data_IF_434403649826
#
_entry.id   IF_434403649826
#
_cell.length_a   1.000
_cell.length_b   1.000
_cell.length_c   1.000
_cell.angle_alpha   90.00
_cell.angle_beta   90.00
_cell.angle_gamma   90.00
#
_symmetry.space_group_name_H-M   'P 1'
#
loop_
_entity.id
_entity.type
_entity.pdbx_description
1 polymer ?
#
# COMPACT_ATOMS: atom_id res chain seq x y z
N UNK A 1 26.00 0.11 -51.88
CA UNK A 1 24.25 0.79 -51.82
C UNK A 1 23.65 -0.49 -51.11
N UNK A 2 23.43 -0.05 -49.97
CA UNK A 2 22.44 0.98 -49.11
C UNK A 2 20.97 0.02 -49.71
N UNK A 3 19.87 -0.53 -48.68
CA UNK A 3 19.28 -0.18 -47.63
C UNK A 3 19.11 -1.51 -46.49
N UNK A 4 19.57 -1.44 -45.62
CA UNK A 4 18.80 -2.81 -44.39
C UNK A 4 17.73 -2.07 -43.93
N UNK A 5 16.51 -2.90 -43.58
CA UNK A 5 15.55 -2.92 -42.96
C UNK A 5 15.06 -4.25 -41.85
N UNK A 6 15.26 -4.03 -41.15
CA UNK A 6 15.01 -5.34 -39.91
C UNK A 6 13.80 -5.04 -39.33
N UNK A 7 12.68 -5.18 -39.38
CA UNK A 7 11.58 -5.33 -38.95
C UNK A 7 11.62 -5.79 -37.95
N UNK A 8 12.06 -5.31 -36.53
CA UNK A 8 12.23 -6.01 -35.27
C UNK A 8 10.47 -6.22 -34.93
N UNK A 9 10.73 -6.99 -34.22
CA UNK A 9 9.47 -7.87 -33.45
C UNK A 9 8.11 -7.18 -32.73
N UNK A 10 7.58 -7.58 -33.43
CA UNK A 10 5.70 -7.50 -32.74
C UNK A 10 5.79 -8.96 -32.09
N UNK A 11 6.84 -8.90 -30.90
CA UNK A 11 6.64 -9.42 -30.10
C UNK A 11 5.21 -8.88 -29.35
N UNK A 12 4.13 -9.11 -29.47
CA UNK A 12 2.79 -8.81 -28.74
C UNK A 12 2.85 -9.85 -27.33
N UNK A 13 3.69 -9.62 -26.41
CA UNK A 13 3.59 -10.03 -25.02
C UNK A 13 2.79 -9.03 -24.57
N UNK A 14 1.42 -9.36 -24.05
CA UNK A 14 0.43 -8.95 -22.82
C UNK A 14 0.98 -7.90 -22.48
N UNK A 15 1.38 -6.65 -22.96
CA UNK A 15 1.74 -5.36 -21.71
C UNK A 15 0.30 -4.94 -20.66
N UNK A 16 -0.67 -6.07 -20.87
CA UNK A 16 -2.03 -5.34 -20.00
C UNK A 16 -1.75 -5.38 -18.66
N UNK A 17 -0.44 -5.95 -17.86
CA UNK A 17 -0.40 -6.27 -16.67
C UNK A 17 1.21 -5.55 -16.33
N UNK A 18 1.72 -4.77 -17.44
CA UNK A 18 2.90 -3.78 -16.88
C UNK A 18 2.34 -2.34 -16.29
N UNK A 19 2.25 -2.40 -15.01
CA UNK A 19 2.47 -1.48 -13.65
C UNK A 19 3.48 -0.44 -14.50
N UNK A 20 3.92 0.37 -15.21
CA UNK A 20 4.68 1.31 -15.78
C UNK A 20 4.83 2.05 -14.16
N UNK A 21 6.14 2.66 -13.52
CA UNK A 21 6.42 3.39 -12.80
C UNK A 21 6.02 4.83 -12.72
N UNK A 22 6.55 4.75 -14.09
CA UNK A 22 6.52 6.41 -15.20
C UNK A 22 5.35 7.31 -15.34
N UNK A 23 3.95 6.31 -15.04
CA UNK A 23 2.65 6.34 -15.62
C UNK A 23 2.33 6.61 -13.50
N UNK A 24 2.67 8.13 -13.33
CA UNK A 24 2.04 8.56 -11.87
C UNK A 24 0.84 8.13 -11.83
N UNK A 25 0.60 7.22 -10.44
CA UNK A 25 -0.83 6.58 -10.29
C UNK A 25 -1.41 7.42 -8.92
N UNK A 26 -2.44 7.37 -9.41
CA UNK A 26 -3.55 7.90 -8.63
C UNK A 26 -4.11 6.79 -7.46
N UNK A 27 -4.54 6.90 -6.59
CA UNK A 27 -4.46 5.77 -4.91
C UNK A 27 -5.66 6.45 -4.43
N UNK A 28 -6.72 5.89 -4.39
CA UNK A 28 -7.75 6.09 -3.69
C UNK A 28 -8.37 5.04 -2.63
N UNK A 29 -8.55 5.31 -1.48
CA UNK A 29 -9.02 4.83 -0.40
C UNK A 29 -10.30 4.57 -0.45
N UNK A 30 -10.62 2.97 -0.89
CA UNK A 30 -11.89 2.68 -1.13
C UNK A 30 -12.46 2.31 0.22
N UNK A 31 -12.05 1.19 0.91
CA UNK A 31 -12.82 0.93 2.42
C UNK A 31 -11.27 0.80 3.31
N UNK A 32 -11.65 0.75 4.84
CA UNK A 32 -10.85 0.98 6.09
C UNK A 32 -11.62 -0.78 6.32
N UNK A 33 -10.87 -1.42 6.06
CA UNK A 33 -11.32 -2.74 6.72
C UNK A 33 -11.21 -2.82 8.45
N UNK A 34 -10.22 -2.19 9.00
CA UNK A 34 -9.70 -2.55 10.37
C UNK A 34 -8.79 -0.85 10.30
N UNK A 35 -9.20 -0.08 11.95
CA UNK A 35 -8.62 0.48 12.79
C UNK A 35 -8.43 0.34 13.99
N UNK A 36 -7.21 0.40 14.57
CA UNK A 36 -6.81 0.23 15.79
C UNK A 36 -5.85 1.18 16.57
N UNK A 37 -5.97 2.25 17.34
CA UNK A 37 -5.12 2.77 18.41
C UNK A 37 -4.54 2.51 19.24
N UNK A 38 -3.16 2.74 19.66
CA UNK A 38 -2.24 2.21 20.67
C UNK A 38 -1.51 3.65 21.11
N UNK A 39 -1.97 3.90 22.48
CA UNK A 39 -1.14 5.02 22.86
C UNK A 39 -1.44 6.20 21.52
N UNK A 40 0.12 6.98 20.93
CA UNK A 40 0.10 7.81 19.66
C UNK A 40 0.50 7.65 18.32
N UNK A 41 0.11 5.72 18.44
CA UNK A 41 0.02 5.05 16.97
C UNK A 41 -1.14 4.82 16.65
N UNK A 42 -1.33 4.86 15.25
CA UNK A 42 -2.80 4.39 14.67
C UNK A 42 -2.56 3.63 13.69
N UNK A 43 -3.00 2.06 13.62
CA UNK A 43 -2.52 0.87 12.66
C UNK A 43 -3.93 1.31 11.81
N UNK A 44 -4.06 0.96 10.77
CA UNK A 44 -4.92 1.14 9.37
C UNK A 44 -5.05 0.28 8.51
N UNK A 45 -5.83 -1.04 8.28
CA UNK A 45 -5.88 -1.59 7.10
C UNK A 45 -7.07 -1.64 6.31
N UNK A 46 -6.99 -1.21 4.77
CA UNK A 46 -7.73 -0.59 4.33
C UNK A 46 -7.48 -1.19 2.66
N UNK A 47 -8.36 -1.33 2.07
CA UNK A 47 -8.64 -1.32 0.65
C UNK A 47 -8.31 -0.12 -0.42
N UNK A 48 -7.13 0.12 -1.28
CA UNK A 48 -6.67 0.75 -2.40
C UNK A 48 -7.29 0.30 -3.19
N UNK A 49 -7.65 1.48 -4.45
CA UNK A 49 -7.65 1.33 -5.67
C UNK A 49 -7.05 1.98 -6.46
N UNK A 50 -6.38 1.07 -7.32
CA UNK A 50 -5.23 2.26 -8.23
C UNK A 50 -5.74 2.07 -9.61
N UNK A 51 -5.35 3.58 -9.40
CA UNK A 51 -6.19 4.07 -11.07
C UNK A 51 -4.81 5.13 -11.65
N UNK A 52 -5.18 4.70 -13.25
CA UNK A 52 -4.11 5.30 -14.23
C UNK A 52 -4.24 6.59 -14.50
N UNK A 53 -3.16 7.66 -14.03
CA UNK A 53 -3.56 9.04 -13.91
C UNK A 53 -4.00 9.57 -15.37
N UNK A 54 -3.60 9.05 -16.82
CA UNK A 54 -3.48 9.22 -17.65
C UNK A 54 -5.54 9.23 -18.40
N UNK A 55 -6.11 8.14 -18.55
CA UNK A 55 -7.33 7.63 -18.60
C UNK A 55 -8.64 7.58 -17.18
N UNK A 56 -8.03 7.77 -16.06
CA UNK A 56 -8.41 7.66 -15.02
C UNK A 56 -8.87 5.97 -14.90
N UNK A 57 -8.27 4.76 -15.60
CA UNK A 57 -8.82 3.48 -16.01
C UNK A 57 -8.29 2.78 -13.84
N UNK A 58 -9.58 2.15 -13.56
CA UNK A 58 -8.88 1.67 -12.29
C UNK A 58 -7.72 0.35 -13.29
N UNK A 59 -7.09 -0.01 -12.22
CA UNK A 59 -5.83 -0.64 -12.94
C UNK A 59 -5.66 -2.15 -11.90
N UNK A 60 -5.84 -1.81 -10.12
CA UNK A 60 -5.58 -3.05 -9.50
C UNK A 60 -6.35 -2.19 -8.14
N UNK A 61 -6.53 -3.41 -7.14
CA UNK A 61 -7.12 -3.07 -6.03
C UNK A 61 -5.97 -4.06 -4.55
N UNK A 62 -5.62 -3.09 -4.01
CA UNK A 62 -4.76 -3.98 -2.82
C UNK A 62 -5.24 -3.75 -1.47
N UNK A 63 -4.60 -4.47 -0.41
CA UNK A 63 -4.90 -3.93 1.14
C UNK A 63 -3.47 -3.08 1.39
N UNK A 64 -3.89 -2.21 2.20
CA UNK A 64 -2.68 -1.54 2.18
C UNK A 64 -2.74 -1.29 3.78
N UNK A 65 -1.85 -1.69 4.98
CA UNK A 65 -1.40 -1.43 5.72
C UNK A 65 -0.80 -0.17 6.57
N UNK A 66 -1.20 0.74 7.16
CA UNK A 66 -1.10 1.89 7.72
C UNK A 66 -0.47 1.78 9.20
N UNK A 67 0.48 2.68 9.15
CA UNK A 67 1.46 3.10 10.61
C UNK A 67 1.08 4.75 10.43
N UNK A 68 0.38 5.15 11.49
CA UNK A 68 0.38 6.96 11.31
C UNK A 68 0.54 7.33 12.94
N UNK A 69 1.15 8.49 12.93
CA UNK A 69 1.97 8.38 14.12
C UNK A 69 1.50 9.52 14.69
N UNK A 70 1.19 10.66 15.55
CA UNK A 70 0.71 12.25 16.13
C UNK A 70 2.38 12.50 15.84
N UNK A 71 1.89 13.65 14.75
CA UNK A 71 3.22 14.45 14.56
C UNK A 71 3.34 15.81 14.45
N UNK A 72 3.11 17.16 15.11
CA UNK A 72 2.75 18.03 15.28
C UNK A 72 1.54 18.46 15.16
N UNK A 73 0.53 17.60 15.75
CA UNK A 73 -0.99 18.11 15.73
C UNK A 73 -1.39 17.41 14.42
N UNK A 74 -1.20 16.41 13.88
CA UNK A 74 -1.57 15.83 12.81
C UNK A 74 -1.36 14.44 13.22
N UNK A 75 -1.96 13.44 12.37
CA UNK A 75 -1.40 11.73 12.32
C UNK A 75 -0.80 12.13 10.82
N UNK A 76 0.64 11.35 11.06
CA UNK A 76 0.96 11.01 9.78
C UNK A 76 1.69 10.21 9.60
N UNK A 77 1.52 9.84 8.60
CA UNK A 77 1.75 8.01 8.13
C UNK A 77 3.09 8.18 7.97
N UNK A 78 3.54 6.91 8.73
CA UNK A 78 5.30 7.02 9.18
C UNK A 78 5.76 5.29 8.71
N UNK A 79 4.73 4.70 8.46
CA UNK A 79 4.85 3.16 7.55
C UNK A 79 3.78 2.69 6.52
N UNK A 80 4.00 2.63 5.61
CA UNK A 80 2.41 1.80 4.70
C UNK A 80 3.21 0.88 4.34
N UNK A 81 2.37 -1.16 4.23
CA UNK A 81 2.80 -2.12 3.52
C UNK A 81 1.83 -2.43 2.74
N UNK A 82 1.64 -3.09 1.66
CA UNK A 82 0.56 -3.08 0.77
C UNK A 82 0.71 -4.45 0.11
N UNK A 83 -0.30 -5.37 -0.01
CA UNK A 83 -0.44 -6.72 -0.67
C UNK A 83 -1.49 -6.79 -1.27
N UNK A 84 -1.45 -7.49 -2.44
CA UNK A 84 -1.99 -8.49 -3.03
C UNK A 84 -3.38 -8.47 -2.24
N UNK A 85 -4.92 -8.42 -3.42
CA UNK A 85 -5.85 -9.17 -2.43
C UNK A 85 -5.34 -10.48 -2.32
N UNK A 86 -5.08 -11.17 -2.71
CA UNK A 86 -5.03 -12.30 -2.67
C UNK A 86 -4.57 -12.95 -1.13
N UNK A 87 -3.03 -11.95 -0.64
CA UNK A 87 -3.02 -11.80 0.71
C UNK A 87 -3.56 -11.14 1.36
N UNK A 88 -4.70 -11.19 1.37
CA UNK A 88 -5.55 -10.50 2.77
C UNK A 88 -5.19 -10.59 3.95
N UNK A 89 -5.58 -11.78 4.34
CA UNK A 89 -5.22 -12.84 5.64
C UNK A 89 -4.38 -12.67 6.03
N UNK A 90 -3.06 -12.56 5.28
CA UNK A 90 -2.06 -12.14 6.00
C UNK A 90 -1.36 -10.41 6.40
N UNK A 91 -2.30 -9.67 5.57
CA UNK A 91 -2.14 -8.53 6.06
C UNK A 91 -3.14 -8.32 7.01
N UNK A 92 -4.16 -9.06 7.81
CA UNK A 92 -4.29 -9.24 8.49
C UNK A 92 -3.92 -9.56 9.83
N UNK A 93 -3.23 -10.46 9.58
CA UNK A 93 -2.21 -10.94 10.69
C UNK A 93 -1.00 -10.06 10.89
N UNK A 94 -0.53 -9.67 9.99
CA UNK A 94 0.85 -8.65 10.24
C UNK A 94 -0.26 -7.08 10.94
N UNK A 95 -1.16 -6.89 10.78
CA UNK A 95 -1.74 -5.80 11.23
C UNK A 95 -2.43 -6.05 13.02
N UNK A 96 -2.46 -7.12 13.17
CA UNK A 96 -2.42 -7.94 14.56
C UNK A 96 -1.44 -7.79 15.25
N UNK A 97 -0.24 -8.30 14.55
CA UNK A 97 0.97 -8.79 15.12
C UNK A 97 1.72 -7.16 15.71
N UNK A 98 1.77 -6.48 14.73
CA UNK A 98 2.21 -4.99 14.89
C UNK A 98 0.91 -4.50 16.05
N UNK A 99 -0.09 -4.46 16.44
CA UNK A 99 -1.15 -3.93 17.06
C UNK A 99 -0.36 -4.20 18.38
N UNK A 100 -0.38 -5.51 18.65
CA UNK A 100 0.31 -6.16 19.99
C UNK A 100 1.19 -5.84 20.43
N UNK A 101 2.21 -5.74 19.07
CA UNK A 101 3.74 -5.55 19.74
C UNK A 101 3.84 -3.67 20.18
N UNK A 102 2.71 -2.78 19.58
CA UNK A 102 2.54 -1.78 20.41
C UNK A 102 2.23 -1.59 21.35
N UNK A 103 1.12 -2.45 22.06
CA UNK A 103 0.34 -2.79 22.99
C UNK A 103 1.51 -2.95 23.95
N UNK A 104 2.21 -4.07 23.55
CA UNK A 104 3.32 -4.25 24.62
C UNK A 104 4.35 -3.15 24.91
N UNK A 105 4.73 -2.05 24.04
CA UNK A 105 5.67 -1.45 24.12
C UNK A 105 5.38 -0.41 24.88
N UNK A 106 3.99 -0.21 24.79
CA UNK A 106 3.15 0.90 25.43
C UNK A 106 3.42 0.83 26.99
N UNK A 107 2.90 -0.88 27.58
CA UNK A 107 2.90 -1.26 28.54
C UNK A 107 4.44 -1.07 29.77
N UNK A 108 5.38 -1.52 28.93
CA UNK A 108 6.24 -1.41 29.37
C UNK A 108 7.02 0.10 29.79
N UNK A 109 6.73 1.34 28.83
CA UNK A 109 6.76 2.52 29.00
C UNK A 109 6.42 2.95 30.33
N UNK A 110 5.00 2.57 30.65
CA UNK A 110 4.33 2.60 31.61
C UNK A 110 4.61 2.02 33.03
N UNK A 111 5.01 0.96 33.33
CA UNK A 111 5.88 0.23 34.32
C UNK A 111 7.36 0.62 34.54
N UNK A 112 8.43 1.10 33.42
CA UNK A 112 9.69 2.01 33.61
C UNK A 112 9.40 3.25 34.05
N UNK A 113 8.08 3.98 33.88
CA UNK A 113 8.17 5.42 34.22
C UNK A 113 7.27 5.33 35.69
#
# INVERSE_FOLDING_TARGET
MLIKERSIVKSLMNSENRIFPDESREIDLFEIIMQVEVGHSQFELAEEEIYRKSDGKLIDTRIALKRKEWKSGRRVTTIAKHYPMSERDKAINDMVTLTQWAIMETAQEKMTK
#
